data_IF_157127066812
#
_entry.id   IF_157127066812
#
_cell.length_a   1.000
_cell.length_b   1.000
_cell.length_c   1.000
_cell.angle_alpha   90.00
_cell.angle_beta   90.00
_cell.angle_gamma   90.00
#
_symmetry.space_group_name_H-M   'P 1'
#
loop_
_entity.id
_entity.type
_entity.pdbx_description
1 polymer ?
#
# COMPACT_ATOMS: atom_id res chain seq x y z
N UNK A 1 19.46 18.90 -5.56
CA UNK A 1 19.01 17.67 -4.96
C UNK A 1 17.66 17.67 -5.03
N UNK A 2 16.75 16.87 -5.52
CA UNK A 2 15.69 16.82 -5.93
C UNK A 2 15.13 16.67 -4.69
N UNK A 3 15.69 16.60 -3.66
CA UNK A 3 14.74 16.27 -2.68
C UNK A 3 13.92 17.69 -2.13
N UNK A 4 14.97 19.11 -2.05
CA UNK A 4 14.54 20.01 -1.53
C UNK A 4 13.60 20.49 -2.56
N UNK A 5 13.30 20.11 -3.65
CA UNK A 5 12.71 20.18 -4.77
C UNK A 5 11.22 19.82 -4.72
N UNK A 6 11.65 18.12 -4.16
CA UNK A 6 10.34 17.59 -3.75
C UNK A 6 9.50 18.06 -2.36
N UNK A 7 10.05 18.82 -1.84
CA UNK A 7 9.93 19.39 -0.40
C UNK A 7 8.89 20.78 -0.75
N UNK A 8 9.45 21.12 -1.60
CA UNK A 8 8.62 22.64 -1.99
C UNK A 8 7.23 21.92 -2.96
N UNK A 9 7.11 21.12 -3.75
CA UNK A 9 6.09 20.73 -4.70
C UNK A 9 5.70 20.34 -3.30
N UNK A 10 5.78 19.01 -2.48
CA UNK A 10 4.60 18.48 -1.93
C UNK A 10 3.83 19.66 -0.70
N UNK A 11 5.03 20.95 -0.33
CA UNK A 11 3.81 21.95 0.31
C UNK A 11 2.93 22.54 -0.56
N UNK A 12 3.08 22.50 -1.71
CA UNK A 12 1.98 23.37 -2.54
C UNK A 12 0.81 21.92 -2.32
N UNK A 13 1.24 20.86 -2.80
CA UNK A 13 0.21 19.65 -2.82
C UNK A 13 -0.74 20.11 -1.45
N UNK A 14 -0.60 19.62 -0.76
CA UNK A 14 -1.46 19.60 0.46
C UNK A 14 -2.62 20.63 0.37
N UNK A 15 -2.03 21.59 -0.08
CA UNK A 15 -3.01 22.95 0.12
C UNK A 15 -3.82 22.79 -0.81
N UNK A 16 -3.57 22.65 -1.82
CA UNK A 16 -4.55 22.62 -3.02
C UNK A 16 -5.33 21.10 -2.84
N UNK A 17 -5.17 20.11 -2.49
CA UNK A 17 -5.42 19.19 -1.96
C UNK A 17 -6.92 18.98 -0.80
N UNK A 18 -6.52 19.37 -0.06
CA UNK A 18 -7.46 19.37 1.75
C UNK A 18 -8.86 19.70 1.53
N UNK A 19 -9.19 21.27 0.41
CA UNK A 19 -10.27 21.02 0.24
C UNK A 19 -11.43 20.23 -0.11
N UNK A 20 -11.31 19.91 -1.27
CA UNK A 20 -12.34 19.63 -2.31
C UNK A 20 -11.92 17.76 -2.34
N UNK A 21 -10.93 17.24 -2.68
CA UNK A 21 -10.53 16.07 -2.87
C UNK A 21 -11.39 15.25 -1.58
N UNK A 22 -11.03 15.40 -0.60
CA UNK A 22 -11.00 14.44 0.78
C UNK A 22 -12.48 14.31 1.19
N UNK A 23 -13.59 15.06 0.70
CA UNK A 23 -14.56 15.06 1.14
C UNK A 23 -15.86 13.76 0.17
N UNK A 24 -15.78 13.25 -1.05
CA UNK A 24 -16.18 12.23 -1.67
C UNK A 24 -15.44 11.40 -1.56
N UNK A 25 -14.40 11.14 -1.72
CA UNK A 25 -13.51 10.19 -1.83
C UNK A 25 -13.67 9.07 -0.49
N UNK A 26 -13.49 9.72 0.82
CA UNK A 26 -13.46 8.60 1.26
C UNK A 26 -14.85 7.29 1.89
N UNK A 27 -15.83 8.17 0.89
CA UNK A 27 -16.77 7.23 1.11
C UNK A 27 -16.82 5.60 0.71
N UNK A 28 -15.45 5.74 0.12
CA UNK A 28 -15.92 4.34 -1.01
C UNK A 28 -14.84 3.92 -1.09
N UNK A 29 -13.51 3.84 -0.12
CA UNK A 29 -12.37 3.58 -0.11
C UNK A 29 -12.70 2.22 0.63
N UNK A 30 -12.30 0.79 0.01
CA UNK A 30 -12.53 -0.22 0.49
C UNK A 30 -11.56 -1.12 0.91
N UNK A 31 -11.43 -2.46 1.87
CA UNK A 31 -10.58 -3.02 2.59
C UNK A 31 -9.35 -3.77 1.15
N UNK A 32 -10.04 -4.05 0.25
CA UNK A 32 -9.14 -4.63 -0.80
C UNK A 32 -8.65 -3.63 -1.78
N UNK A 33 -8.72 -2.15 -2.11
CA UNK A 33 -8.06 -1.02 -2.21
C UNK A 33 -7.26 -1.40 -1.31
N UNK A 34 -7.10 -1.36 -0.18
CA UNK A 34 -5.91 -1.03 0.57
C UNK A 34 -5.24 -2.14 0.62
N UNK A 35 -5.28 -3.27 0.14
CA UNK A 35 -4.37 -3.98 0.06
C UNK A 35 -3.79 -4.04 -1.63
N UNK A 36 -4.39 -3.52 -2.41
CA UNK A 36 -3.98 -3.20 -4.04
C UNK A 36 -3.12 -2.10 -3.48
N UNK A 37 -3.25 -1.55 -2.86
CA UNK A 37 -2.11 -0.39 -2.51
C UNK A 37 -0.47 -0.72 -1.58
N UNK A 38 -1.12 -1.64 -1.06
CA UNK A 38 -0.10 -2.32 -0.02
C UNK A 38 1.18 -3.20 -1.22
N UNK A 39 0.21 -4.13 -2.24
CA UNK A 39 0.86 -4.41 -3.11
C UNK A 39 1.70 -3.73 -4.26
N UNK A 40 1.05 -2.63 -4.73
CA UNK A 40 1.70 -1.88 -5.60
C UNK A 40 3.11 -0.98 -4.96
N UNK A 41 3.09 -0.57 -3.37
CA UNK A 41 4.10 -0.52 -2.93
C UNK A 41 5.40 -1.45 -2.53
N UNK A 42 4.66 -3.00 -2.33
CA UNK A 42 5.82 -4.07 -2.19
C UNK A 42 6.34 -4.12 -3.87
N UNK A 43 5.33 -4.05 -4.60
CA UNK A 43 6.33 -4.11 -5.79
C UNK A 43 7.57 -3.05 -6.05
N UNK A 44 6.85 -1.89 -5.55
CA UNK A 44 8.09 -0.74 -5.79
C UNK A 44 9.32 -1.26 -5.64
N UNK A 45 9.06 -2.00 -3.91
CA UNK A 45 10.53 -1.92 -2.83
C UNK A 45 11.09 -3.12 -4.11
N UNK A 46 10.66 -4.14 -4.29
CA UNK A 46 11.45 -5.16 -5.40
C UNK A 46 11.89 -4.12 -6.52
N UNK A 47 11.45 -2.95 -7.38
CA UNK A 47 12.19 -2.46 -7.96
C UNK A 47 13.21 -1.39 -7.71
N UNK A 48 13.26 -1.29 -6.49
CA UNK A 48 14.38 -0.53 -5.80
C UNK A 48 14.96 -1.00 -5.35
N UNK A 49 15.41 -2.51 -5.28
CA UNK A 49 16.24 -3.11 -5.14
C UNK A 49 16.39 -3.93 -3.97
N UNK A 50 15.11 -3.86 -2.99
CA UNK A 50 14.96 -4.77 -1.98
C UNK A 50 14.91 -6.45 -2.49
N UNK A 51 15.61 -7.16 -1.75
CA UNK A 51 15.31 -8.78 -2.36
C UNK A 51 13.61 -9.09 -1.85
N UNK A 52 13.19 -10.07 -2.62
CA UNK A 52 11.97 -10.38 -2.40
C UNK A 52 11.91 -11.13 -1.09
N UNK A 53 12.69 -11.88 -0.50
CA UNK A 53 12.83 -12.20 0.96
C UNK A 53 12.39 -10.97 1.55
N UNK A 54 13.27 -9.91 1.58
CA UNK A 54 13.03 -8.81 2.58
C UNK A 54 11.32 -8.39 2.29
N UNK A 55 10.88 -8.09 1.26
CA UNK A 55 10.03 -7.34 0.81
C UNK A 55 8.98 -8.15 1.54
N UNK A 56 8.60 -9.39 1.27
CA UNK A 56 7.57 -10.81 1.83
C UNK A 56 7.63 -10.63 3.38
N UNK A 57 8.77 -10.56 4.06
CA UNK A 57 9.11 -10.33 5.46
C UNK A 57 7.98 -9.02 6.01
N UNK A 58 8.60 -7.80 5.37
CA UNK A 58 8.19 -6.39 5.75
C UNK A 58 6.52 -6.78 5.45
N UNK A 59 6.08 -7.27 4.48
CA UNK A 59 4.59 -7.31 4.69
C UNK A 59 3.83 -7.76 5.26
N UNK A 60 4.28 -9.52 5.72
CA UNK A 60 4.30 -9.89 6.95
C UNK A 60 4.30 -9.24 7.77
N UNK A 61 5.26 -9.14 8.61
CA UNK A 61 5.13 -8.29 10.01
C UNK A 61 4.18 -6.74 9.65
N UNK A 62 3.49 -6.69 8.71
CA UNK A 62 2.75 -5.31 8.63
C UNK A 62 1.49 -5.46 8.37
N UNK A 63 1.00 -7.30 8.02
CA UNK A 63 -0.11 -7.61 8.21
C UNK A 63 -0.13 -7.89 9.35
N UNK A 64 0.75 -8.70 9.87
CA UNK A 64 0.25 -8.85 11.58
C UNK A 64 0.20 -7.58 12.27
N UNK A 65 0.81 -6.32 12.04
CA UNK A 65 0.57 -5.65 13.07
C UNK A 65 -1.14 -4.91 12.92
N UNK A 66 -1.16 -4.80 11.20
CA UNK A 66 -2.64 -4.70 11.30
C UNK A 66 -3.58 -5.23 11.93
N UNK A 67 -3.51 -6.77 12.08
CA UNK A 67 -4.46 -8.08 13.02
C UNK A 67 -4.69 -7.45 14.20
N UNK A 68 -2.99 -7.37 14.74
CA UNK A 68 -2.94 -6.58 16.06
C UNK A 68 -3.74 -5.74 16.42
N UNK A 69 -4.16 -4.74 15.75
CA UNK A 69 -4.75 -3.20 15.47
C UNK A 69 -6.56 -3.31 15.68
N UNK A 70 -7.01 -4.56 15.74
CA UNK A 70 -8.10 -5.10 16.47
C UNK A 70 -8.92 -5.45 14.49
N UNK A 71 -8.62 -5.56 13.91
CA UNK A 71 -9.46 -5.24 12.40
C UNK A 71 -9.77 -7.42 11.88
N UNK A 72 -11.28 -7.15 12.24
CA UNK A 72 -11.55 -8.83 12.12
C UNK A 72 -10.81 -9.51 11.17
N UNK A 73 -11.19 -11.02 10.62
CA UNK A 73 -10.57 -11.72 10.14
C UNK A 73 -11.20 -11.50 8.95
N UNK A 74 -12.09 -11.07 8.51
CA UNK A 74 -12.92 -10.92 7.24
C UNK A 74 -12.63 -9.08 6.77
N UNK A 75 -11.91 -8.67 7.70
CA UNK A 75 -11.75 -7.89 7.32
C UNK A 75 -9.75 -7.89 6.56
N UNK A 76 -9.35 -8.55 7.28
CA UNK A 76 -7.87 -9.09 6.99
C UNK A 76 -8.11 -9.46 5.53
N UNK A 77 -8.71 -10.82 5.54
CA UNK A 77 -9.57 -11.52 3.83
C UNK A 77 -9.29 -10.66 3.01
N UNK A 78 -10.22 -9.54 3.14
CA UNK A 78 -10.38 -8.39 2.21
C UNK A 78 -9.28 -8.03 1.52
N UNK A 79 -8.17 -7.26 2.78
CA UNK A 79 -6.95 -6.98 2.43
C UNK A 79 -6.24 -8.04 1.55
N UNK A 80 -6.22 -9.34 2.02
CA UNK A 80 -5.06 -10.30 1.63
C UNK A 80 -5.78 -10.41 0.10
N UNK A 81 -7.36 -10.49 -0.17
CA UNK A 81 -7.36 -10.80 -1.36
C UNK A 81 -7.06 -9.49 -2.62
N UNK A 82 -6.99 -8.06 -2.01
CA UNK A 82 -6.77 -6.93 -3.04
C UNK A 82 -5.20 -6.95 -2.89
N UNK A 83 -4.56 -7.54 -2.25
CA UNK A 83 -2.96 -7.59 -2.30
C UNK A 83 -2.70 -8.70 -3.75
N UNK A 84 -3.50 -9.90 -3.00
CA UNK A 84 -2.45 -11.08 -4.28
C UNK A 84 -3.35 -10.36 -5.72
N UNK A 85 -4.21 -10.00 -5.94
CA UNK A 85 -4.97 -9.59 -6.95
C UNK A 85 -4.16 -8.59 -7.60
N UNK A 86 -3.59 -7.27 -6.55
CA UNK A 86 -3.15 -6.36 -7.55
C UNK A 86 -1.18 -7.19 -7.94
N UNK A 87 -1.06 -8.27 -7.30
CA UNK A 87 0.56 -8.77 -7.44
C UNK A 87 0.37 -9.65 -8.71
N UNK A 88 -0.90 -10.12 -8.97
CA UNK A 88 -0.87 -10.92 -10.08
C UNK A 88 -0.82 -9.92 -11.54
N UNK A 89 -1.55 -8.79 -11.22
CA UNK A 89 -1.75 -7.96 -11.80
C UNK A 89 -0.39 -7.40 -12.21
N UNK A 90 0.41 -7.33 -11.71
CA UNK A 90 1.37 -6.47 -11.35
C UNK A 90 2.60 -7.34 -12.45
N UNK A 91 3.34 -6.68 -13.53
CA UNK A 91 4.62 -7.39 -14.37
C UNK A 91 5.54 -7.68 -13.25
N UNK A 92 6.63 -8.25 -13.36
CA UNK A 92 7.84 -8.66 -13.23
C UNK A 92 7.44 -8.51 -11.07
N UNK A 93 6.94 -8.79 -10.89
CA UNK A 93 6.45 -8.72 -9.51
C UNK A 93 5.97 -9.93 -8.83
N UNK A 94 6.62 -10.79 -8.22
CA UNK A 94 5.73 -12.59 -7.79
C UNK A 94 6.26 -12.84 -6.60
N UNK A 95 5.69 -11.76 -5.58
CA UNK A 95 5.29 -11.93 -3.95
C UNK A 95 4.29 -12.46 -3.42
N UNK A 96 5.03 -13.11 -2.18
CA UNK A 96 3.50 -14.16 -1.64
C UNK A 96 3.43 -13.63 -0.92
N UNK A 97 2.14 -13.86 -0.34
CA UNK A 97 1.77 -13.45 1.15
C UNK A 97 2.11 -14.16 1.51
N UNK A 98 3.02 -14.19 3.05
CA UNK A 98 3.75 -15.04 3.78
C UNK A 98 2.77 -15.17 5.18
N UNK A 99 1.97 -14.54 5.27
CA UNK A 99 1.13 -14.13 6.17
C UNK A 99 0.13 -15.27 6.83
#
# INVERSE_FOLDING_TARGET
MSKNFLLSSFLLLPFIISGSIFNPVKANYSRSDFGQGAAAFACFLLWEGYSKYEVENLISEFAYNIEESGFSEREMNQMAYGYRFQIQRTNNCNLRMRY
#
